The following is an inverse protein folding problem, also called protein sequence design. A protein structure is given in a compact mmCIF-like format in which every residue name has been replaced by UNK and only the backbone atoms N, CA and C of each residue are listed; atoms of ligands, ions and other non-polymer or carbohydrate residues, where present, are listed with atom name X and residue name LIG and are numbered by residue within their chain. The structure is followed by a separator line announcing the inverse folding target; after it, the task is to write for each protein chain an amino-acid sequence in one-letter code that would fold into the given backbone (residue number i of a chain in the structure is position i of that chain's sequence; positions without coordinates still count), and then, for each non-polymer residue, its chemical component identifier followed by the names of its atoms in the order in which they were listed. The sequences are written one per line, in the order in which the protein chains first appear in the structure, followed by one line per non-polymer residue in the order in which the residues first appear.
data_IF_176137094086
#
_entry.id   IF_176137094086
#
_cell.length_a   1.000
_cell.length_b   1.000
_cell.length_c   1.000
_cell.angle_alpha   90.00
_cell.angle_beta   90.00
_cell.angle_gamma   90.00
#
_symmetry.space_group_name_H-M   'P 1'
#
loop_
_entity.id
_entity.type
_entity.pdbx_description
1 polymer ?
#
# COMPACT_ATOMS: atom_id res chain seq x y z
N UNK A 1 -3.27 -27.45 8.10
CA UNK A 1 -3.72 -26.39 8.44
C UNK A 1 -2.40 -25.40 8.34
N UNK A 2 -2.37 -24.35 7.58
CA UNK A 2 -1.76 -23.11 7.55
C UNK A 2 -1.88 -22.29 8.92
N UNK A 3 -0.82 -22.32 9.66
CA UNK A 3 -0.64 -21.45 10.93
C UNK A 3 -0.94 -20.28 10.58
N UNK A 4 -1.56 -19.25 12.06
CA UNK A 4 -1.42 -18.04 11.89
C UNK A 4 -0.44 -16.85 11.51
N UNK A 5 0.89 -17.33 10.95
CA UNK A 5 1.81 -16.73 10.29
C UNK A 5 1.13 -16.26 8.58
N UNK A 6 0.90 -17.39 8.35
CA UNK A 6 0.14 -17.24 6.52
C UNK A 6 -0.59 -15.36 6.19
N UNK A 7 -1.29 -15.38 7.59
CA UNK A 7 -2.16 -14.31 7.17
C UNK A 7 -1.30 -13.20 6.90
N UNK A 8 -0.29 -13.13 8.23
CA UNK A 8 0.68 -12.24 8.12
C UNK A 8 1.28 -11.67 7.22
N UNK A 9 2.13 -12.88 6.71
CA UNK A 9 2.96 -12.63 5.41
C UNK A 9 2.35 -12.65 4.03
N UNK A 10 0.81 -12.80 4.07
CA UNK A 10 0.09 -12.42 3.32
C UNK A 10 -0.15 -10.49 3.17
N UNK A 11 -0.50 -10.27 4.44
CA UNK A 11 -0.52 -8.42 4.74
C UNK A 11 0.62 -7.93 4.43
N UNK A 12 1.72 -8.69 5.08
CA UNK A 12 3.09 -7.91 4.40
C UNK A 12 3.05 -7.62 3.25
N UNK A 13 3.07 -8.55 2.08
CA UNK A 13 3.30 -8.86 0.63
C UNK A 13 2.44 -7.91 0.29
N UNK A 14 0.68 -7.74 0.70
CA UNK A 14 0.03 -6.66 0.60
C UNK A 14 0.49 -5.39 0.67
N UNK A 15 0.92 -5.06 1.78
CA UNK A 15 1.47 -3.57 2.69
C UNK A 15 2.58 -3.25 1.52
N UNK A 16 3.90 -4.57 1.01
CA UNK A 16 5.03 -3.83 0.04
C UNK A 16 4.13 -3.66 -0.81
N UNK A 17 3.29 -3.75 -1.97
CA UNK A 17 2.20 -3.75 -3.18
C UNK A 17 2.16 -2.34 -2.92
N UNK A 18 1.25 -2.01 -1.89
CA UNK A 18 0.65 -0.78 -1.23
C UNK A 18 1.70 0.19 -1.42
N UNK A 19 2.67 0.09 -0.83
CA UNK A 19 4.01 0.80 -0.82
C UNK A 19 4.51 1.05 -2.27
N UNK A 20 4.55 0.32 -2.71
CA UNK A 20 5.07 0.04 -4.14
C UNK A 20 4.16 1.47 -5.21
N UNK A 21 3.17 0.71 -5.12
CA UNK A 21 1.87 1.58 -6.21
C UNK A 21 2.10 3.29 -5.30
N UNK A 22 1.91 3.73 -4.00
CA UNK A 22 2.16 4.80 -3.41
C UNK A 22 2.98 5.52 -4.00
N UNK A 23 4.39 5.09 -3.87
CA UNK A 23 6.14 5.63 -4.54
C UNK A 23 5.57 5.72 -6.33
N UNK A 24 5.02 4.97 -6.67
CA UNK A 24 5.12 5.17 -8.18
C UNK A 24 3.93 6.62 -8.44
N UNK A 25 2.72 6.45 -7.60
CA UNK A 25 1.64 7.73 -8.15
C UNK A 25 2.45 8.91 -7.66
N UNK A 26 3.22 8.71 -6.77
CA UNK A 26 4.12 10.18 -6.25
C UNK A 26 5.11 10.60 -7.39
N UNK A 27 5.62 9.74 -7.84
CA UNK A 27 6.61 10.04 -9.19
C UNK A 27 5.92 10.49 -10.10
N UNK A 28 4.59 10.04 -10.21
CA UNK A 28 4.11 10.58 -11.39
C UNK A 28 3.58 12.03 -11.44
N UNK A 29 2.84 11.76 -10.19
CA UNK A 29 2.56 13.21 -10.09
C UNK A 29 3.80 14.34 -10.09
N UNK A 30 4.84 14.13 -9.28
CA UNK A 30 6.14 15.43 -9.19
C UNK A 30 6.55 15.17 -10.75
N UNK A 31 6.22 14.16 -11.52
CA UNK A 31 7.05 14.02 -12.98
C UNK A 31 6.56 15.27 -13.96
N UNK A 32 7.67 15.97 -14.45
CA UNK A 32 7.43 17.57 -15.20
C UNK A 32 6.79 17.28 -16.58
N UNK A 33 5.96 15.82 -16.75
CA UNK A 33 5.58 15.34 -17.96
C UNK A 33 4.38 16.21 -17.97
N UNK A 34 3.96 16.82 -19.53
CA UNK A 34 2.48 17.40 -19.24
C UNK A 34 1.23 15.87 -19.40
N UNK A 35 0.86 15.77 -18.16
CA UNK A 35 0.09 14.88 -17.81
C UNK A 35 -1.43 16.05 -17.98
N UNK A 36 -2.29 15.61 -18.29
CA UNK A 36 -3.51 16.73 -18.58
C UNK A 36 -3.94 16.64 -17.26
N UNK A 37 -4.77 17.48 -16.46
CA UNK A 37 -5.44 17.69 -15.07
C UNK A 37 -5.90 16.87 -14.49
N UNK A 38 -6.99 16.40 -15.34
CA UNK A 38 -7.60 14.70 -15.60
C UNK A 38 -7.03 14.09 -14.78
N UNK A 39 -5.91 13.76 -15.53
CA UNK A 39 -5.34 12.70 -15.27
C UNK A 39 -4.40 12.99 -13.94
N UNK A 40 -3.86 14.02 -13.52
CA UNK A 40 -3.44 14.37 -12.14
C UNK A 40 -4.61 14.08 -11.02
N UNK A 41 -5.45 15.03 -11.26
CA UNK A 41 -7.02 14.61 -10.55
C UNK A 41 -7.05 13.28 -10.01
N UNK A 42 -7.06 12.19 -10.66
CA UNK A 42 -7.19 10.83 -10.78
C UNK A 42 -6.23 9.91 -10.24
N UNK A 43 -4.52 10.70 -10.41
CA UNK A 43 -3.42 9.91 -9.96
C UNK A 43 -3.18 10.50 -8.29
N UNK A 44 -3.87 11.66 -8.06
CA UNK A 44 -4.13 12.47 -6.97
C UNK A 44 -5.27 11.66 -5.84
N UNK A 45 -6.15 11.13 -6.60
CA UNK A 45 -7.37 10.29 -5.96
C UNK A 45 -6.80 9.17 -5.58
N UNK A 46 -6.41 8.29 -6.55
CA UNK A 46 -5.95 6.93 -6.22
C UNK A 46 -4.71 6.83 -5.02
N UNK A 47 -4.13 8.19 -5.47
CA UNK A 47 -2.98 7.95 -4.36
C UNK A 47 -3.10 7.95 -3.01
N UNK A 48 -4.10 9.06 -2.54
CA UNK A 48 -5.32 9.07 -1.33
C UNK A 48 -5.24 8.17 -0.86
N UNK A 49 -6.73 6.75 -1.83
CA UNK A 49 -6.76 5.73 -1.62
C UNK A 49 -5.28 4.70 -0.91
N UNK A 50 -4.65 5.09 -2.15
CA UNK A 50 -3.53 4.04 -1.93
C UNK A 50 -3.03 3.96 -0.34
N UNK A 51 -2.74 5.24 0.23
CA UNK A 51 -1.94 5.79 1.38
C UNK A 51 -3.26 5.10 2.37
N UNK A 52 -4.48 5.78 2.15
CA UNK A 52 -5.27 4.78 3.06
C UNK A 52 -5.37 3.60 3.53
N UNK A 53 -5.33 2.81 2.04
CA UNK A 53 -5.09 1.11 2.10
C UNK A 53 -3.71 0.27 2.94
N UNK A 54 -2.71 1.05 2.69
CA UNK A 54 -1.20 0.88 3.23
C UNK A 54 -1.63 1.35 4.62
N UNK A 55 -1.93 2.10 5.71
CA UNK A 55 -2.20 2.47 7.07
C UNK A 55 -3.30 1.68 7.56
N UNK A 56 -4.08 0.94 6.92
CA UNK A 56 -5.08 -0.21 7.45
C UNK A 56 -4.64 -1.71 7.51
N UNK A 57 -3.22 -1.44 6.15
CA UNK A 57 -2.65 -2.97 6.09
C UNK A 57 -1.35 -2.81 7.29
N UNK A 58 -1.21 -1.73 7.34
CA UNK A 58 -0.12 -1.70 8.55
C UNK A 58 -0.29 -1.87 10.06
N UNK A 59 -2.18 -1.09 10.37
CA UNK A 59 -2.70 -1.22 11.44
C UNK A 59 -3.53 -2.52 11.77
N UNK A 60 -3.03 -3.22 10.78
CA UNK A 60 -3.37 -5.09 10.69
C UNK A 60 -2.70 -6.09 10.95
N UNK A 61 -1.34 -5.60 10.57
CA UNK A 61 0.18 -6.39 10.61
C UNK A 61 0.50 -5.78 12.30
N UNK A 62 0.30 -5.35 12.32
CA UNK A 62 0.55 -4.48 13.91
C UNK A 62 0.22 -5.14 15.36
N UNK A 63 -1.07 -5.96 14.66
CA UNK A 63 -2.08 -6.29 15.59
C UNK A 63 -2.42 -7.98 15.20
N UNK A 64 -1.62 -8.58 14.70
CA UNK A 64 -0.98 -9.59 14.69
C UNK A 64 0.06 -10.13 15.47
N UNK A 65 -0.12 -10.92 16.49
CA UNK A 65 0.67 -11.17 17.18
C UNK A 65 2.44 -11.98 17.17
N UNK A 66 3.23 -11.88 16.95
CA UNK A 66 4.85 -11.98 16.73
C UNK A 66 4.70 -13.65 17.17
N UNK A 67 4.28 -14.29 18.17
CA UNK A 67 4.20 -15.53 18.32
C UNK A 67 3.86 -16.43 17.13
N UNK A 68 3.65 -16.13 16.14
CA UNK A 68 3.20 -16.61 14.90
C UNK A 68 4.31 -16.94 13.94
N UNK A 69 5.97 -16.68 14.04
CA UNK A 69 7.12 -17.03 13.88
C UNK A 69 7.38 -18.60 14.23
N UNK A 70 6.82 -19.74 13.75
CA UNK A 70 7.37 -20.94 13.26
C UNK A 70 8.34 -21.44 12.57
#
# INVERSE_FOLDING_TARGET
MRGRGWIKALRQDEARQARARVAELERDLIAATPQGRHRRFEAGHELRNAKFRLARLEECISEIPEKYRR
#
